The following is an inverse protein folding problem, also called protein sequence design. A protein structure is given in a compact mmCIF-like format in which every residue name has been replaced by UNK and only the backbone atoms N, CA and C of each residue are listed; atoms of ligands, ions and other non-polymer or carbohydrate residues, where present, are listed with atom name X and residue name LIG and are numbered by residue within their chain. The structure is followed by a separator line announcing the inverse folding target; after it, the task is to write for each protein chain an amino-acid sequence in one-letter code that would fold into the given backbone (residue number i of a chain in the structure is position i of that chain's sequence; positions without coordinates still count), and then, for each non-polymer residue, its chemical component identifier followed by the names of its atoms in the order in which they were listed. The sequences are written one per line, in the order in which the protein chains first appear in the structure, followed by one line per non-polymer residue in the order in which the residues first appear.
data_IF_252675060329
#
_entry.id   IF_252675060329
#
_cell.length_a   1.000
_cell.length_b   1.000
_cell.length_c   1.000
_cell.angle_alpha   90.00
_cell.angle_beta   90.00
_cell.angle_gamma   90.00
#
_symmetry.space_group_name_H-M   'P 1'
#
loop_
_entity.id
_entity.type
_entity.pdbx_description
1 polymer ?
#
# COMPACT_ATOMS: atom_id res chain seq x y z
N UNK A 1 -28.90 20.35 25.16
CA UNK A 1 -28.69 18.77 25.32
C UNK A 1 -28.40 18.55 24.13
N UNK A 2 -29.19 18.43 23.20
CA UNK A 2 -29.41 17.81 21.76
C UNK A 2 -28.02 18.71 20.83
N UNK A 3 -27.71 19.71 21.45
CA UNK A 3 -26.53 20.22 20.03
C UNK A 3 -25.38 19.50 20.56
N UNK A 4 -24.85 19.27 22.06
CA UNK A 4 -23.69 18.67 22.63
C UNK A 4 -23.84 17.69 22.27
N UNK A 5 -24.99 17.04 21.94
CA UNK A 5 -24.68 15.46 21.66
C UNK A 5 -24.31 15.25 20.02
N UNK A 6 -24.82 15.74 19.41
CA UNK A 6 -24.35 15.81 18.25
C UNK A 6 -22.54 16.49 17.96
N UNK A 7 -22.45 17.53 18.45
CA UNK A 7 -21.40 18.17 18.56
C UNK A 7 -20.07 16.61 19.15
N UNK A 8 -21.03 15.92 19.84
CA UNK A 8 -19.79 14.45 20.83
C UNK A 8 -19.75 13.94 19.77
N UNK A 9 -20.89 13.50 19.07
CA UNK A 9 -20.91 12.50 17.61
C UNK A 9 -19.74 13.07 16.46
N UNK A 10 -19.95 14.50 16.34
CA UNK A 10 -18.85 14.74 15.21
C UNK A 10 -17.93 14.52 15.66
N UNK A 11 -17.24 14.87 16.92
CA UNK A 11 -16.17 14.74 17.66
C UNK A 11 -15.04 13.34 17.58
N UNK A 12 -16.25 12.30 17.95
CA UNK A 12 -15.61 11.00 17.83
C UNK A 12 -15.82 10.70 16.06
N UNK A 13 -16.58 10.85 15.33
CA UNK A 13 -16.13 10.68 13.85
C UNK A 13 -14.96 11.47 13.15
N UNK A 14 -14.80 12.32 13.44
CA UNK A 14 -13.12 13.36 13.33
C UNK A 14 -12.43 12.43 13.68
N UNK A 15 -12.24 11.84 15.31
CA UNK A 15 -10.99 11.07 15.89
C UNK A 15 -10.66 9.94 14.97
N UNK A 16 -12.03 9.40 14.89
CA UNK A 16 -11.80 7.94 14.29
C UNK A 16 -11.32 8.46 12.60
N UNK A 17 -11.62 9.20 11.42
CA UNK A 17 -11.36 9.34 10.68
C UNK A 17 -9.71 10.10 11.22
N UNK A 18 -9.49 10.82 11.79
CA UNK A 18 -8.34 11.10 12.11
C UNK A 18 -7.11 10.08 12.24
N UNK A 19 -7.31 9.13 13.50
CA UNK A 19 -6.63 7.86 13.93
C UNK A 19 -6.35 7.22 12.05
N UNK A 20 -7.28 7.02 11.28
CA UNK A 20 -7.44 5.97 10.00
C UNK A 20 -6.25 6.75 9.05
N UNK A 21 -6.17 8.22 9.17
CA UNK A 21 -5.40 8.93 8.29
C UNK A 21 -4.30 8.78 8.87
N UNK A 22 -3.89 8.98 10.49
CA UNK A 22 -2.34 9.07 10.89
C UNK A 22 -2.06 7.18 10.49
N UNK A 23 -2.94 6.50 10.56
CA UNK A 23 -2.69 4.97 9.69
C UNK A 23 -2.07 4.76 9.02
N UNK A 24 -2.54 5.45 7.55
CA UNK A 24 -2.60 5.31 6.22
C UNK A 24 -1.03 6.27 6.48
N UNK A 25 -1.08 7.55 6.69
CA UNK A 25 0.32 8.53 6.47
C UNK A 25 1.52 7.07 7.61
N UNK A 26 1.20 6.52 7.90
CA UNK A 26 2.71 6.26 8.77
C UNK A 26 2.82 4.76 7.91
N UNK A 27 2.06 3.79 7.27
CA UNK A 27 2.08 2.76 6.17
C UNK A 27 2.78 3.45 4.92
N UNK A 28 2.29 4.78 4.40
CA UNK A 28 2.78 5.17 3.02
C UNK A 28 4.34 5.53 3.64
N UNK A 29 4.60 6.06 4.80
CA UNK A 29 6.23 6.22 4.89
C UNK A 29 7.02 5.12 5.56
N UNK A 30 6.52 4.14 5.59
CA UNK A 30 7.33 3.24 6.54
C UNK A 30 7.24 2.34 5.63
N UNK A 31 6.42 1.85 4.55
CA UNK A 31 5.90 0.79 3.54
C UNK A 31 7.19 -0.20 3.07
N UNK A 32 8.76 0.52 3.00
CA UNK A 32 9.65 -0.12 2.24
C UNK A 32 10.51 -0.69 3.20
N UNK A 33 10.16 -0.90 5.12
CA UNK A 33 10.75 -1.00 5.73
C UNK A 33 10.09 -2.62 6.02
N UNK A 34 11.10 -3.50 6.13
CA UNK A 34 10.59 -5.08 5.99
C UNK A 34 9.89 -5.39 7.15
N UNK A 35 10.22 -4.89 8.35
CA UNK A 35 10.16 -5.51 9.48
C UNK A 35 8.94 -4.36 10.36
N UNK A 36 8.14 -3.55 9.44
CA UNK A 36 6.90 -2.71 9.91
C UNK A 36 6.01 -3.48 10.76
N UNK A 37 5.99 -3.03 11.74
CA UNK A 37 4.70 -3.78 12.80
C UNK A 37 3.41 -2.89 12.76
N UNK A 38 2.51 -3.44 12.17
CA UNK A 38 1.04 -2.72 11.92
C UNK A 38 0.58 -2.88 13.40
N UNK A 39 0.57 -4.01 14.42
CA UNK A 39 -0.07 -3.97 15.51
C UNK A 39 0.38 -2.59 16.38
N UNK A 40 1.56 -2.52 16.36
CA UNK A 40 2.17 -1.51 17.18
C UNK A 40 1.48 0.63 16.02
N UNK A 41 1.03 0.33 14.82
CA UNK A 41 1.00 1.16 13.94
C UNK A 41 -0.75 1.13 14.59
N UNK A 42 -1.17 0.70 14.88
CA UNK A 42 -2.67 0.25 15.15
C UNK A 42 -3.00 0.79 16.35
N UNK A 43 -2.36 0.29 17.42
CA UNK A 43 -2.32 0.53 18.83
C UNK A 43 -2.32 2.23 18.95
N UNK A 44 -1.53 2.20 18.50
CA UNK A 44 -0.82 4.47 18.36
C UNK A 44 -2.14 5.06 18.71
N UNK A 45 -3.32 4.29 17.95
CA UNK A 45 -4.92 5.00 18.03
C UNK A 45 -5.48 5.46 18.78
N UNK A 46 -5.04 4.39 19.98
CA UNK A 46 -5.50 4.53 21.16
C UNK A 46 -7.33 3.79 21.13
N UNK A 47 -7.74 3.36 19.50
CA UNK A 47 -8.72 2.75 19.63
C UNK A 47 -8.35 1.08 20.24
N UNK A 48 -9.99 0.34 20.65
CA UNK A 48 -9.15 -1.45 19.96
C UNK A 48 -8.48 -1.84 19.02
N UNK A 49 -7.76 -2.86 19.18
CA UNK A 49 -6.88 -3.11 17.45
C UNK A 49 -8.61 -3.78 17.04
N UNK A 50 -9.32 -4.28 17.09
CA UNK A 50 -11.35 -4.95 16.38
C UNK A 50 -11.25 -3.54 15.83
N UNK A 51 -11.73 -2.70 17.15
CA UNK A 51 -12.56 -1.56 16.44
C UNK A 51 -11.68 -0.88 15.18
N UNK A 52 -10.57 -0.57 15.70
CA UNK A 52 -9.74 0.27 14.14
C UNK A 52 -9.57 -0.66 13.15
N UNK A 53 -9.72 -1.66 13.23
CA UNK A 53 -8.98 -2.45 12.11
C UNK A 53 -10.85 -2.53 11.03
N UNK A 54 -12.00 -2.80 11.68
CA UNK A 54 -13.24 -2.63 11.21
C UNK A 54 -13.01 -1.25 10.64
N UNK A 55 -13.22 0.12 11.23
CA UNK A 55 -13.47 1.08 10.51
C UNK A 55 -12.51 1.23 9.66
N UNK A 56 -11.47 1.16 9.53
CA UNK A 56 -9.63 1.13 8.76
C UNK A 56 -10.31 0.60 6.97
N UNK A 57 -11.14 -0.65 7.49
CA UNK A 57 -11.53 -1.33 6.20
C UNK A 57 -12.66 -0.91 5.75
N UNK A 58 -13.88 -0.26 6.48
CA UNK A 58 -14.98 0.52 6.11
C UNK A 58 -14.68 1.65 5.58
N UNK A 59 -14.11 2.47 5.69
CA UNK A 59 -13.44 3.99 4.89
C UNK A 59 -12.50 3.20 3.92
N UNK A 60 -11.31 2.81 3.88
CA UNK A 60 -10.61 2.34 2.97
C UNK A 60 -11.11 1.31 1.79
N UNK A 61 -11.77 0.60 2.33
CA UNK A 61 -12.13 -0.90 1.46
C UNK A 61 -11.53 -2.12 1.69
N UNK A 62 -10.12 -1.75 2.48
CA UNK A 62 -8.97 -2.85 2.62
C UNK A 62 -8.67 -3.20 4.23
N UNK A 63 -8.16 -3.94 4.27
CA UNK A 63 -7.46 -4.41 5.52
C UNK A 63 -6.06 -3.50 6.04
N UNK A 64 -5.53 -3.04 6.58
CA UNK A 64 -4.51 -2.26 6.96
C UNK A 64 -3.28 -3.45 6.53
N UNK A 65 -3.35 -4.37 6.26
CA UNK A 65 -2.46 -5.60 5.75
C UNK A 65 -2.48 -5.26 3.98
N UNK A 66 -4.19 -5.43 3.67
CA UNK A 66 -3.99 -5.18 2.24
C UNK A 66 -3.26 -3.88 1.66
N UNK A 67 -3.83 -3.04 2.60
CA UNK A 67 -2.72 -1.25 2.14
C UNK A 67 -1.28 -1.60 2.40
N UNK A 68 -1.32 -2.21 3.01
CA UNK A 68 0.31 -2.02 3.14
C UNK A 68 0.60 -2.94 2.05
N UNK A 69 0.03 -3.86 1.89
CA UNK A 69 0.63 -4.82 0.29
C UNK A 69 0.35 -4.59 -1.22
N UNK A 70 -0.72 -3.41 -0.75
CA UNK A 70 -0.58 -2.85 -1.93
C UNK A 70 -0.23 -1.56 -2.61
N UNK A 71 0.06 -0.99 -1.02
CA UNK A 71 1.29 0.12 -1.56
C UNK A 71 3.00 -0.37 -2.31
N UNK A 72 3.43 -1.33 -1.37
CA UNK A 72 3.97 -1.78 -1.79
C UNK A 72 4.12 -2.28 -3.13
N UNK A 73 3.40 -2.91 -3.85
CA UNK A 73 3.14 -3.61 -5.09
C UNK A 73 2.91 -2.54 -5.77
N UNK A 74 2.03 -1.27 -5.71
CA UNK A 74 1.92 -0.30 -6.78
C UNK A 74 3.18 0.54 -6.55
N UNK A 75 4.26 0.49 -5.51
CA UNK A 75 5.77 1.42 -5.69
C UNK A 75 6.53 0.54 -6.38
N UNK A 76 6.34 -1.19 -6.50
CA UNK A 76 7.12 -2.08 -7.19
C UNK A 76 7.11 -1.46 -8.57
N UNK A 77 5.62 -1.63 -9.03
CA UNK A 77 5.23 -0.89 -10.29
C UNK A 77 5.72 0.52 -11.09
N UNK A 78 5.80 1.46 -10.00
CA UNK A 78 6.36 2.81 -10.23
C UNK A 78 8.02 2.48 -10.60
N UNK A 79 8.84 1.98 -9.52
CA UNK A 79 10.34 1.76 -9.79
C UNK A 79 10.64 0.75 -11.37
N UNK A 80 9.90 -0.06 -11.73
CA UNK A 80 9.85 -1.02 -12.93
C UNK A 80 9.97 -0.02 -14.54
N UNK A 81 8.67 0.71 -13.98
CA UNK A 81 8.63 1.50 -15.16
C UNK A 81 9.41 2.64 -15.31
N UNK A 82 9.90 3.05 -14.30
CA UNK A 82 10.90 4.03 -14.18
C UNK A 82 12.19 3.40 -14.55
N UNK A 83 12.56 2.38 -13.91
CA UNK A 83 14.39 2.27 -14.00
C UNK A 83 14.41 1.18 -14.97
N UNK A 84 12.96 0.41 -15.98
CA UNK A 84 13.21 -0.63 -16.76
C UNK A 84 14.38 -1.81 -16.64
N UNK A 85 14.82 -2.23 -17.04
CA UNK A 85 15.87 -2.92 -17.39
C UNK A 85 17.55 -2.44 -16.49
N UNK A 86 17.67 -1.42 -15.80
CA UNK A 86 18.47 -0.76 -14.87
C UNK A 86 18.93 -1.51 -13.46
N UNK A 87 17.54 -1.51 -13.35
CA UNK A 87 17.39 -2.62 -11.91
C UNK A 87 16.94 -3.65 -12.12
N UNK A 88 17.93 -4.76 -11.07
CA UNK A 88 17.13 -5.92 -11.07
C UNK A 88 15.97 -5.96 -10.24
N UNK A 89 15.18 -7.19 -10.23
CA UNK A 89 13.57 -7.14 -9.78
C UNK A 89 13.64 -7.70 -8.32
N UNK A 90 15.02 -8.17 -7.84
CA UNK A 90 15.72 -8.37 -6.51
C UNK A 90 15.36 -7.39 -5.96
N UNK A 91 16.47 -6.75 -6.46
CA UNK A 91 16.34 -4.58 -5.51
C UNK A 91 15.12 -3.88 -5.25
N UNK A 92 14.56 -3.97 -6.54
CA UNK A 92 13.15 -3.60 -6.69
C UNK A 92 12.13 -4.10 -5.29
N UNK A 93 12.51 -5.53 -5.51
CA UNK A 93 11.49 -5.64 -4.31
C UNK A 93 11.97 -5.55 -2.36
N UNK A 94 13.08 -5.73 -2.91
CA UNK A 94 13.92 -5.27 -1.48
C UNK A 94 13.48 -3.83 -1.00
N UNK A 95 13.67 -2.57 -2.02
CA UNK A 95 13.14 -1.32 -2.03
C UNK A 95 11.64 -0.98 -1.55
N UNK A 96 11.12 -1.99 -1.76
CA UNK A 96 9.73 -2.32 -1.40
C UNK A 96 9.27 -2.88 0.00
N UNK A 97 10.47 -3.34 0.80
CA UNK A 97 10.14 -4.20 1.75
C UNK A 97 9.88 -5.33 1.91
N UNK A 98 9.99 -6.22 0.76
CA UNK A 98 10.04 -7.77 1.12
C UNK A 98 11.48 -8.07 0.81
N UNK A 99 11.84 -8.92 1.83
CA UNK A 99 12.88 -9.88 1.99
C UNK A 99 13.14 -10.87 0.93
N UNK A 100 11.89 -11.63 0.71
CA UNK A 100 11.74 -12.80 0.03
C UNK A 100 11.36 -12.36 -1.27
N UNK A 101 11.55 -12.64 -2.67
CA UNK A 101 12.10 -12.19 -3.96
C UNK A 101 10.42 -13.43 -4.31
N UNK A 102 10.62 -14.36 -3.76
CA UNK A 102 9.75 -15.57 -4.24
C UNK A 102 8.10 -15.20 -3.66
N UNK A 103 8.13 -14.60 -2.18
CA UNK A 103 6.88 -14.04 -1.78
C UNK A 103 6.46 -12.83 -2.72
N UNK A 104 7.60 -11.91 -3.17
CA UNK A 104 7.20 -10.74 -3.74
C UNK A 104 6.28 -11.28 -4.89
N UNK A 105 6.98 -12.21 -5.58
CA UNK A 105 6.71 -12.12 -7.07
C UNK A 105 5.30 -12.82 -7.04
N UNK A 106 5.06 -13.60 -5.71
CA UNK A 106 3.67 -14.12 -6.12
C UNK A 106 3.03 -13.40 -5.29
N UNK A 107 2.80 -11.90 -4.71
CA UNK A 107 1.91 -11.24 -4.31
C UNK A 107 1.72 -10.29 -5.63
N UNK A 108 2.71 -9.82 -6.48
CA UNK A 108 2.92 -9.18 -7.75
C UNK A 108 1.69 -10.14 -8.41
N UNK A 109 1.57 -11.30 -8.42
CA UNK A 109 1.11 -12.16 -9.69
C UNK A 109 -0.58 -11.88 -9.11
N UNK A 110 -0.60 -12.56 -7.82
CA UNK A 110 -1.99 -12.33 -7.19
C UNK A 110 -2.92 -11.32 -7.72
N UNK A 111 -1.77 -9.69 -7.92
CA UNK A 111 -2.46 -8.59 -8.10
C UNK A 111 -2.62 -8.31 -9.43
N UNK A 112 -2.31 -8.71 -10.18
CA UNK A 112 -1.93 -7.92 -11.94
C UNK A 112 -2.19 -9.23 -12.72
N UNK A 113 -1.86 -10.86 -12.29
CA UNK A 113 -1.88 -11.50 -12.85
C UNK A 113 -1.16 -12.23 -14.07
N UNK A 114 0.23 -11.44 -13.91
CA UNK A 114 1.44 -11.29 -14.18
C UNK A 114 2.74 -11.20 -13.71
N UNK A 115 3.38 -12.01 -13.54
CA UNK A 115 4.75 -12.30 -12.87
C UNK A 115 5.73 -10.53 -13.13
N UNK A 116 6.23 -10.33 -11.89
CA UNK A 116 7.17 -8.95 -12.26
C UNK A 116 8.42 -8.63 -13.48
N UNK A 117 8.22 -10.33 -13.61
CA UNK A 117 9.15 -10.02 -15.05
C UNK A 117 8.48 -10.11 -16.39
N UNK A 118 7.33 -10.11 -16.15
CA UNK A 118 6.91 -10.60 -17.20
C UNK A 118 6.11 -9.01 -17.81
N UNK A 119 5.00 -8.32 -16.35
CA UNK A 119 4.59 -6.89 -16.34
C UNK A 119 5.86 -6.18 -16.84
N UNK A 120 7.49 -6.47 -16.38
CA UNK A 120 8.66 -5.89 -16.79
C UNK A 120 8.92 -5.68 -18.63
N UNK A 121 8.49 -6.82 -19.27
CA UNK A 121 8.87 -6.61 -20.46
C UNK A 121 7.83 -6.04 -20.93
N UNK A 122 6.57 -6.08 -20.69
CA UNK A 122 5.25 -5.59 -21.02
C UNK A 122 5.27 -3.52 -21.07
N UNK A 123 5.26 -3.31 -20.30
CA UNK A 123 6.18 -2.04 -19.94
C UNK A 123 6.88 -1.40 -20.38
N UNK A 124 8.43 -2.36 -20.85
CA UNK A 124 9.23 -1.79 -21.54
C UNK A 124 9.09 -1.98 -23.33
N UNK A 125 7.80 -2.73 -23.52
CA UNK A 125 7.40 -2.86 -24.94
C UNK A 125 6.55 -1.70 -25.16
N UNK A 126 5.74 -1.15 -24.64
CA UNK A 126 4.44 -0.05 -24.16
C UNK A 126 5.49 1.13 -24.08
N UNK A 127 6.76 1.42 -23.78
CA UNK A 127 7.54 2.60 -23.92
C UNK A 127 8.24 2.81 -25.18
N UNK A 128 8.44 1.57 -25.46
CA UNK A 128 8.62 1.66 -27.46
C UNK A 128 7.96 1.99 -27.96
N UNK A 129 6.97 1.40 -27.95
CA UNK A 129 5.25 1.60 -28.84
C UNK A 129 5.22 3.16 -28.67
N UNK A 130 5.27 4.14 -27.45
CA UNK A 130 4.82 5.15 -27.38
C UNK A 130 5.81 6.31 -28.10
N UNK A 131 7.35 6.38 -27.89
CA UNK A 131 8.14 6.77 -28.29
C UNK A 131 8.31 5.94 -30.15
N UNK A 132 7.78 5.66 -30.78
CA UNK A 132 7.83 5.19 -32.16
C UNK A 132 6.72 5.76 -32.46
N UNK A 133 5.38 6.29 -31.94
CA UNK A 133 4.13 7.00 -32.22
C UNK A 133 3.59 5.64 -32.93
N UNK A 134 3.41 4.48 -32.92
CA UNK A 134 2.99 3.35 -33.39
C UNK A 134 2.01 2.75 -32.36
N UNK A 135 0.91 4.23 -32.37
CA UNK A 135 -0.55 4.21 -31.90
C UNK A 135 -1.75 4.19 -33.07
#
# INVERSE_FOLDING_TARGET
AFTHFLLGLINIENGIYLAIKNIIDEITDNFYCYDIDLCSVLKKSGYSEDYIRAHFKKVTGKTPTEFLTETRISHACYLIDTYRNSIPLTAISEQCGYVDYIYFSRRFKEKFGITPSQYRKQSIIWSFSIESGQF
#
